data_IF_837200567267
#
_entry.id   IF_837200567267
#
_cell.length_a   1.000
_cell.length_b   1.000
_cell.length_c   1.000
_cell.angle_alpha   90.00
_cell.angle_beta   90.00
_cell.angle_gamma   90.00
#
_symmetry.space_group_name_H-M   'P 1'
#
loop_
_entity.id
_entity.type
_entity.pdbx_description
1 polymer ?
#
# COMPACT_ATOMS: atom_id res chain seq x y z
N UNK A 1 35.11 -17.26 27.82
CA UNK A 1 34.24 -16.36 28.32
C UNK A 1 32.89 -16.62 27.72
N UNK A 2 32.04 -16.86 27.92
CA UNK A 2 30.41 -17.17 27.10
C UNK A 2 30.20 -15.97 27.34
N UNK A 3 29.97 -15.62 25.82
CA UNK A 3 28.70 -13.90 25.20
C UNK A 3 27.91 -14.19 25.61
N UNK A 4 26.98 -13.93 26.82
CA UNK A 4 25.75 -13.75 27.19
C UNK A 4 25.08 -13.16 25.55
N UNK A 5 24.27 -14.16 24.76
CA UNK A 5 23.18 -13.93 23.52
C UNK A 5 22.00 -13.14 24.23
N UNK A 6 21.73 -11.86 24.51
CA UNK A 6 20.42 -11.71 24.66
C UNK A 6 19.83 -12.24 23.70
N UNK A 7 18.69 -12.98 23.93
CA UNK A 7 17.11 -13.35 23.79
C UNK A 7 16.60 -12.23 23.87
N UNK A 8 16.85 -11.44 22.70
CA UNK A 8 15.22 -10.64 22.06
C UNK A 8 14.22 -10.65 22.47
N UNK A 9 13.03 -11.41 23.62
CA UNK A 9 12.05 -11.49 23.52
C UNK A 9 10.87 -10.70 23.32
N UNK A 10 11.36 -9.17 22.59
CA UNK A 10 10.54 -8.16 22.81
C UNK A 10 10.22 -7.87 21.46
N UNK A 11 8.64 -6.98 21.43
CA UNK A 11 8.33 -6.94 19.71
C UNK A 11 9.27 -6.33 18.88
N UNK A 12 9.64 -7.17 17.57
CA UNK A 12 10.18 -6.10 16.62
C UNK A 12 9.70 -4.69 16.28
N UNK A 13 10.79 -3.80 15.55
CA UNK A 13 10.28 -2.90 15.50
C UNK A 13 9.19 -2.15 14.43
N UNK A 14 9.17 -3.67 13.46
CA UNK A 14 7.62 -3.58 12.73
C UNK A 14 6.62 -4.17 13.23
N UNK A 15 6.66 -5.06 14.14
CA UNK A 15 5.21 -5.51 15.20
C UNK A 15 5.03 -3.93 16.00
N UNK A 16 6.13 -3.44 16.16
CA UNK A 16 5.50 -2.09 17.21
C UNK A 16 4.39 -1.17 16.52
N UNK A 17 5.64 -1.08 15.03
CA UNK A 17 4.69 -0.08 13.91
C UNK A 17 3.93 -0.59 13.83
N UNK A 18 3.04 -2.24 13.54
CA UNK A 18 1.96 -2.75 13.50
C UNK A 18 1.01 -2.34 14.34
N UNK A 19 1.30 -2.46 15.29
CA UNK A 19 0.52 -2.02 16.63
C UNK A 19 0.15 -0.63 16.57
N UNK A 20 0.69 0.26 16.17
CA UNK A 20 0.45 1.75 16.17
C UNK A 20 -0.75 2.58 15.35
N UNK A 21 0.02 0.72 14.05
CA UNK A 21 -1.25 1.59 12.49
C UNK A 21 -2.47 0.73 13.09
N UNK A 22 -2.74 -0.53 13.94
CA UNK A 22 -3.98 -1.04 14.08
C UNK A 22 -4.44 -0.01 15.02
N UNK A 23 -3.96 0.55 16.40
CA UNK A 23 -4.74 1.73 17.03
C UNK A 23 -5.21 2.87 16.19
N UNK A 24 -4.10 3.29 14.95
CA UNK A 24 -4.67 4.41 14.45
C UNK A 24 -6.19 4.30 13.75
N UNK A 25 -5.88 2.85 13.39
CA UNK A 25 -6.78 2.47 12.62
C UNK A 25 -8.76 2.10 13.05
N UNK A 26 -8.30 1.66 14.44
CA UNK A 26 -9.45 1.45 15.72
C UNK A 26 -9.75 2.42 15.73
N UNK A 27 -9.02 3.50 16.03
CA UNK A 27 -9.43 5.17 16.16
C UNK A 27 -10.25 5.79 15.44
N UNK A 28 -9.95 5.25 14.36
CA UNK A 28 -10.58 5.94 13.00
C UNK A 28 -12.09 5.18 13.02
N UNK A 29 -12.17 4.07 12.65
CA UNK A 29 -13.44 2.95 12.54
C UNK A 29 -14.10 3.29 13.76
N UNK A 30 -13.66 3.62 14.94
CA UNK A 30 -14.40 4.09 16.08
C UNK A 30 -15.26 5.41 15.60
N UNK A 31 -14.20 6.37 15.05
CA UNK A 31 -14.77 7.53 15.03
C UNK A 31 -16.01 7.87 13.86
N UNK A 32 -15.79 7.15 12.60
CA UNK A 32 -16.57 6.75 11.79
C UNK A 32 -17.77 6.05 12.18
N UNK A 33 -17.62 5.01 12.86
CA UNK A 33 -19.11 4.25 13.13
C UNK A 33 -19.89 5.50 14.34
N UNK A 34 -19.11 6.01 15.05
CA UNK A 34 -20.25 7.45 15.78
C UNK A 34 -20.99 7.95 14.91
N UNK A 35 -20.41 8.44 13.85
CA UNK A 35 -21.01 9.38 12.69
C UNK A 35 -20.59 8.81 11.22
N UNK A 36 -21.51 8.00 10.47
CA UNK A 36 -20.93 7.21 9.62
C UNK A 36 -21.16 8.45 7.88
N UNK A 37 -21.58 9.23 8.38
CA UNK A 37 -21.88 10.82 7.54
C UNK A 37 -20.27 11.60 7.65
N UNK A 38 -19.78 10.91 8.74
CA UNK A 38 -18.18 11.83 8.15
C UNK A 38 -17.49 10.90 7.82
N UNK A 39 -16.51 11.96 6.85
CA UNK A 39 -15.56 11.03 5.73
C UNK A 39 -14.51 10.55 6.28
N UNK A 40 -13.64 9.47 5.47
CA UNK A 40 -12.50 8.67 5.78
C UNK A 40 -11.29 9.58 5.98
N UNK A 41 -11.64 10.91 5.32
CA UNK A 41 -10.70 12.25 5.66
C UNK A 41 -11.38 13.25 5.55
N UNK A 42 -10.96 14.06 6.62
CA UNK A 42 -11.60 15.74 6.36
C UNK A 42 -11.06 16.34 5.56
N UNK A 43 -11.66 17.44 5.13
CA UNK A 43 -11.21 18.37 4.72
C UNK A 43 -9.27 18.91 4.55
N UNK A 44 -9.39 19.10 5.66
CA UNK A 44 -7.74 19.49 6.37
C UNK A 44 -6.84 18.24 6.22
N UNK A 45 -6.97 17.12 6.05
CA UNK A 45 -6.11 15.55 6.18
C UNK A 45 -6.34 15.67 4.87
N UNK A 46 -6.86 16.24 3.63
CA UNK A 46 -6.46 15.68 2.12
C UNK A 46 -5.47 16.16 1.57
N UNK A 47 -4.72 16.41 2.12
CA UNK A 47 -3.25 16.85 1.88
C UNK A 47 -2.31 15.34 1.39
N UNK A 48 -2.07 14.87 0.23
CA UNK A 48 -1.21 13.83 0.55
C UNK A 48 -0.03 13.79 1.23
N UNK A 49 0.51 13.22 1.93
CA UNK A 49 1.94 13.39 2.68
C UNK A 49 2.89 12.88 1.92
N UNK A 50 4.09 14.16 1.90
CA UNK A 50 4.60 13.90 1.44
C UNK A 50 6.09 14.10 2.29
N UNK A 51 7.68 13.77 2.00
CA UNK A 51 8.64 14.35 2.59
C UNK A 51 8.97 16.07 2.55
N UNK A 52 10.18 16.16 3.13
CA UNK A 52 10.81 17.56 2.93
C UNK A 52 11.79 18.04 1.50
N UNK A 53 11.84 16.69 0.86
CA UNK A 53 12.03 16.78 -0.98
C UNK A 53 10.96 16.61 -1.88
N UNK A 54 9.49 16.83 -0.90
CA UNK A 54 8.40 16.33 -2.23
C UNK A 54 8.15 15.16 -3.35
N UNK A 55 8.96 14.38 -2.40
CA UNK A 55 8.52 12.55 -2.95
C UNK A 55 7.63 12.75 -1.80
N UNK A 56 6.16 12.17 -2.69
CA UNK A 56 4.76 11.25 -1.59
C UNK A 56 4.92 10.20 -1.21
N UNK A 57 4.43 9.91 0.42
CA UNK A 57 4.44 8.58 0.85
C UNK A 57 3.40 8.01 0.32
N UNK A 58 3.54 6.73 -0.26
CA UNK A 58 2.42 5.27 -0.70
C UNK A 58 1.78 4.60 0.20
N UNK A 59 0.58 3.82 -0.08
CA UNK A 59 0.11 2.84 0.40
C UNK A 59 -0.09 3.58 1.95
N UNK A 60 0.09 2.05 2.71
CA UNK A 60 -0.03 1.84 4.54
C UNK A 60 0.60 3.70 5.09
N UNK A 61 1.52 4.14 4.35
CA UNK A 61 2.29 4.96 4.86
C UNK A 61 1.40 6.06 4.99
N UNK A 62 0.96 6.62 3.77
CA UNK A 62 0.27 7.40 3.36
C UNK A 62 -0.86 7.69 4.10
N UNK A 63 -2.05 6.47 4.44
CA UNK A 63 -2.95 6.16 4.92
C UNK A 63 -3.00 6.63 6.92
N UNK A 64 -1.55 6.02 7.12
CA UNK A 64 -1.30 5.98 8.47
C UNK A 64 -1.10 7.76 9.01
N UNK A 65 -0.24 8.27 8.09
CA UNK A 65 -0.02 9.48 8.28
C UNK A 65 -1.05 10.63 8.50
N UNK A 66 -1.99 10.43 7.15
CA UNK A 66 -3.32 11.30 7.32
C UNK A 66 -3.94 11.14 8.44
N UNK A 67 -4.16 10.05 8.77
CA UNK A 67 -5.00 9.72 10.04
C UNK A 67 -4.15 10.11 11.46
N UNK A 68 -2.70 9.99 11.46
CA UNK A 68 -2.13 10.79 12.43
C UNK A 68 -2.13 12.26 12.05
N UNK A 69 -2.30 12.96 11.20
CA UNK A 69 -2.52 14.40 10.66
C UNK A 69 -4.17 14.94 11.12
N UNK A 70 -4.94 14.41 11.14
CA UNK A 70 -6.28 14.69 11.33
C UNK A 70 -6.53 14.38 12.90
N UNK A 71 -6.03 13.25 13.75
CA UNK A 71 -6.02 12.82 14.90
C UNK A 71 -5.41 13.84 16.11
N UNK A 72 -4.18 15.06 15.21
CA UNK A 72 -3.27 15.60 15.98
C UNK A 72 -4.08 17.33 15.54
N UNK A 73 -4.49 17.00 14.26
CA UNK A 73 -4.81 18.60 13.62
C UNK A 73 -3.68 19.05 13.48
N UNK A 74 -2.83 18.96 12.31
CA UNK A 74 -1.46 19.29 12.43
C UNK A 74 -2.17 19.95 10.61
N UNK A 75 -1.44 21.00 10.14
CA UNK A 75 -1.80 21.84 9.31
C UNK A 75 -0.95 21.05 8.49
N UNK A 76 0.32 20.98 8.32
CA UNK A 76 1.09 20.88 7.47
C UNK A 76 1.05 18.89 6.90
N UNK A 77 1.53 18.79 5.78
CA UNK A 77 1.43 17.53 5.25
C UNK A 77 2.79 16.74 5.31
N UNK A 78 4.00 17.92 5.41
CA UNK A 78 5.37 17.51 5.78
C UNK A 78 5.85 16.52 6.71
N UNK A 79 6.45 15.38 6.20
CA UNK A 79 7.13 14.47 7.42
C UNK A 79 8.45 14.49 7.16
N UNK A 80 9.18 14.41 8.11
CA UNK A 80 10.63 13.61 8.12
C UNK A 80 10.90 12.69 9.20
N UNK A 81 12.22 12.28 9.14
CA UNK A 81 13.11 12.14 10.15
C UNK A 81 13.76 12.93 11.15
N UNK A 82 14.28 12.88 12.32
CA UNK A 82 14.67 13.24 13.23
C UNK A 82 16.15 14.00 12.31
N UNK A 83 16.59 13.29 11.98
CA UNK A 83 18.18 13.61 11.42
C UNK A 83 17.73 14.26 10.01
N UNK A 84 16.61 14.26 8.86
CA UNK A 84 16.20 15.16 8.11
C UNK A 84 15.78 16.60 8.84
N UNK A 85 15.06 16.64 9.78
CA UNK A 85 14.74 18.19 10.89
C UNK A 85 16.62 18.35 10.89
N UNK A 86 17.00 18.15 11.47
CA UNK A 86 18.48 18.30 12.38
C UNK A 86 19.30 18.86 10.92
N UNK A 87 19.17 18.05 9.80
CA UNK A 87 19.78 18.59 8.76
C UNK A 87 20.23 19.99 8.09
N UNK A 88 18.39 20.29 8.69
CA UNK A 88 17.62 21.96 7.85
C UNK A 88 18.48 22.84 8.57
N UNK A 89 19.32 22.81 9.90
CA UNK A 89 20.52 23.79 10.13
C UNK A 89 21.81 23.61 9.69
N UNK A 90 22.13 22.76 8.68
CA UNK A 90 23.89 22.62 8.21
C UNK A 90 23.94 22.78 6.37
N UNK A 91 24.75 23.11 5.65
CA UNK A 91 25.16 22.81 4.86
C UNK A 91 25.63 21.57 4.57
N UNK A 92 25.82 21.52 3.22
CA UNK A 92 26.55 19.93 2.85
C UNK A 92 27.88 20.06 3.33
N UNK A 93 28.61 20.56 3.77
CA UNK A 93 29.97 20.32 4.47
C UNK A 93 29.59 20.58 6.12
N UNK A 94 27.75 19.87 6.51
CA UNK A 94 27.97 20.15 7.81
C UNK A 94 28.18 20.92 8.68
N UNK A 95 28.18 22.51 7.91
CA UNK A 95 28.78 23.70 8.54
C UNK A 95 27.47 24.52 8.80
N UNK A 96 27.16 25.08 9.93
CA UNK A 96 25.70 26.03 10.39
C UNK A 96 25.27 26.80 9.32
N UNK A 97 24.17 27.00 8.68
CA UNK A 97 23.50 27.71 7.73
C UNK A 97 24.02 28.83 8.33
N UNK A 98 23.33 30.41 7.50
CA UNK A 98 24.08 31.51 8.33
C UNK A 98 22.90 32.46 7.08
N UNK A 99 22.37 33.10 7.59
CA UNK A 99 21.75 34.55 7.27
C UNK A 99 22.38 35.25 6.14
N UNK A 100 22.32 36.57 5.52
CA UNK A 100 23.01 37.42 4.47
C UNK A 100 24.45 37.96 5.27
N UNK A 101 23.92 38.44 6.61
CA UNK A 101 24.72 39.02 7.27
C UNK A 101 25.81 37.84 8.13
N UNK A 102 25.93 36.63 7.69
CA UNK A 102 26.38 35.89 8.22
C UNK A 102 26.33 35.19 9.83
N UNK A 103 25.19 35.62 10.47
CA UNK A 103 24.75 35.03 11.44
C UNK A 103 23.95 33.67 11.68
N UNK A 104 24.26 33.06 12.50
CA UNK A 104 23.61 31.24 12.26
C UNK A 104 22.07 31.61 12.55
N UNK A 105 21.22 30.80 11.53
CA UNK A 105 19.78 30.93 11.49
C UNK A 105 19.38 30.32 12.63
N UNK A 106 18.30 29.92 13.02
CA UNK A 106 17.91 30.12 14.56
C UNK A 106 17.82 28.86 14.67
N UNK A 107 17.92 27.49 15.25
CA UNK A 107 18.12 26.60 15.39
C UNK A 107 16.63 25.71 14.54
N UNK A 108 16.68 25.02 13.91
CA UNK A 108 15.50 23.43 13.73
C UNK A 108 15.27 22.64 14.67
N UNK A 109 14.61 22.15 15.54
CA UNK A 109 14.29 20.49 16.40
C UNK A 109 13.09 20.60 16.29
N UNK A 110 13.19 19.03 16.74
CA UNK A 110 11.42 18.82 17.26
C UNK A 110 11.62 19.37 18.69
N UNK A 111 9.65 19.53 18.89
CA UNK A 111 9.73 20.33 20.19
C UNK A 111 9.50 19.21 21.24
N UNK A 112 10.44 18.92 22.30
CA UNK A 112 10.48 18.49 23.26
C UNK A 112 9.43 18.26 23.60
N UNK A 113 9.41 16.47 24.17
CA UNK A 113 8.00 15.97 24.23
C UNK A 113 7.05 15.04 23.08
N UNK A 114 7.70 15.58 21.92
CA UNK A 114 6.50 15.14 20.29
C UNK A 114 7.08 13.34 20.34
N UNK A 115 6.22 12.72 19.65
CA UNK A 115 6.11 11.80 19.65
C UNK A 115 6.06 11.37 18.21
N UNK A 116 7.12 10.08 17.77
CA UNK A 116 6.99 10.19 16.23
C UNK A 116 6.36 8.95 15.69
N UNK A 117 5.98 9.16 14.92
CA UNK A 117 5.09 8.28 13.18
C UNK A 117 5.87 7.66 12.85
N UNK A 118 5.72 5.87 13.52
CA UNK A 118 6.82 4.84 12.65
C UNK A 118 6.22 4.82 11.01
N UNK A 119 6.66 4.52 10.10
CA UNK A 119 6.72 4.47 8.54
C UNK A 119 7.51 3.16 8.27
N UNK A 120 6.65 2.81 7.21
CA UNK A 120 7.51 1.28 6.61
C UNK A 120 8.65 1.21 5.39
N UNK A 121 9.66 1.15 5.27
CA UNK A 121 9.75 1.08 3.98
C UNK A 121 10.54 -0.27 3.52
N UNK A 122 10.44 -0.74 2.52
CA UNK A 122 11.11 -2.12 1.95
C UNK A 122 12.62 -1.75 1.24
N UNK A 123 13.53 -1.96 1.45
CA UNK A 123 14.68 -1.96 0.61
C UNK A 123 15.29 -3.56 0.08
N UNK A 124 15.30 -3.42 -1.03
CA UNK A 124 15.90 -4.35 -1.76
C UNK A 124 17.29 -4.55 -1.76
N UNK A 125 18.21 -5.96 -1.58
CA UNK A 125 19.31 -6.26 -1.59
C UNK A 125 19.65 -6.80 -2.82
N UNK A 126 20.06 -6.67 -3.99
CA UNK A 126 20.32 -7.65 -5.30
C UNK A 126 21.33 -7.99 -5.01
N UNK A 127 21.53 -9.57 -5.10
CA UNK A 127 22.95 -10.27 -4.86
C UNK A 127 23.42 -11.06 -6.30
N UNK A 128 24.23 -10.88 -6.94
CA UNK A 128 24.50 -11.78 -8.22
C UNK A 128 24.85 -13.49 -7.40
N UNK A 129 24.27 -14.69 -7.96
CA UNK A 129 24.21 -15.37 -7.42
C UNK A 129 25.51 -16.05 -7.34
N UNK A 130 26.16 -15.98 -8.48
CA UNK A 130 27.35 -16.62 -8.84
C UNK A 130 28.34 -15.80 -7.80
N UNK A 131 28.65 -14.08 -8.49
CA UNK A 131 29.72 -13.84 -8.00
C UNK A 131 29.66 -13.06 -6.81
N UNK A 132 28.26 -13.10 -6.07
CA UNK A 132 27.55 -12.48 -4.69
C UNK A 132 28.30 -10.89 -5.33
N UNK A 133 28.26 -10.09 -6.30
CA UNK A 133 28.18 -9.10 -6.39
C UNK A 133 27.29 -8.06 -6.14
N UNK A 134 27.05 -6.95 -5.35
CA UNK A 134 25.91 -6.42 -5.17
C UNK A 134 25.49 -4.94 -5.98
N UNK A 135 23.81 -4.73 -6.52
CA UNK A 135 23.90 -4.23 -7.90
C UNK A 135 22.50 -3.26 -6.75
N UNK A 136 22.51 -2.30 -6.87
CA UNK A 136 20.94 -1.21 -6.55
C UNK A 136 19.62 -2.13 -7.64
N UNK A 137 18.78 -2.01 -6.70
CA UNK A 137 17.94 -2.50 -6.82
C UNK A 137 17.01 -1.55 -8.25
N UNK A 138 17.38 -0.34 -8.42
CA UNK A 138 17.21 0.19 -9.64
C UNK A 138 17.56 -0.55 -11.06
N UNK A 139 19.15 -0.57 -10.70
CA UNK A 139 19.97 -1.08 -11.79
C UNK A 139 19.00 -2.92 -12.39
N UNK A 140 19.11 -3.20 -11.21
CA UNK A 140 18.67 -4.54 -11.48
C UNK A 140 17.11 -4.23 -11.91
N UNK A 141 16.39 -3.72 -11.48
CA UNK A 141 15.17 -3.38 -12.83
C UNK A 141 15.00 -3.22 -14.34
N UNK A 142 16.04 -3.03 -14.77
CA UNK A 142 16.32 -2.00 -15.77
C UNK A 142 17.25 -3.24 -16.45
N UNK A 143 17.69 -4.41 -16.03
CA UNK A 143 18.32 -5.74 -16.30
C UNK A 143 16.90 -6.46 -17.53
N UNK A 144 18.09 -6.77 -18.47
CA UNK A 144 17.41 -8.00 -19.52
C UNK A 144 16.73 -9.56 -18.96
N UNK A 145 15.54 -9.59 -19.02
CA UNK A 145 14.67 -10.21 -17.80
C UNK A 145 15.73 -12.15 -17.91
N UNK A 146 16.26 -12.34 -18.57
CA UNK A 146 17.60 -13.63 -19.02
C UNK A 146 18.14 -12.88 -17.50
N UNK A 147 18.90 -11.68 -17.94
CA UNK A 147 19.86 -11.34 -17.25
C UNK A 147 19.53 -11.41 -15.39
N UNK A 148 18.16 -11.30 -15.08
CA UNK A 148 17.84 -10.83 -13.93
C UNK A 148 17.60 -12.59 -13.50
N UNK A 149 17.64 -13.20 -13.71
CA UNK A 149 17.57 -14.83 -13.81
C UNK A 149 19.03 -14.88 -12.82
N UNK A 150 19.97 -14.35 -12.95
CA UNK A 150 21.29 -14.52 -12.35
C UNK A 150 21.08 -13.69 -10.98
N UNK A 151 20.50 -13.26 -10.77
CA UNK A 151 20.61 -12.77 -9.50
C UNK A 151 19.37 -13.61 -8.10
N UNK A 152 19.79 -12.79 -6.93
CA UNK A 152 19.00 -12.94 -6.26
C UNK A 152 18.41 -11.89 -5.32
N UNK A 153 17.09 -11.57 -5.23
CA UNK A 153 16.71 -10.68 -4.57
C UNK A 153 16.06 -10.58 -3.23
N UNK A 154 16.27 -10.16 -1.82
CA UNK A 154 16.13 -10.06 -1.38
C UNK A 154 15.51 -8.54 -0.45
N UNK A 155 13.82 -8.51 0.08
CA UNK A 155 13.17 -7.28 0.53
C UNK A 155 14.00 -7.69 2.06
N UNK A 156 13.81 -6.17 2.73
CA UNK A 156 14.05 -5.89 3.68
C UNK A 156 13.01 -4.79 4.55
N UNK A 157 12.32 -5.15 5.15
CA UNK A 157 11.64 -4.07 5.80
C UNK A 157 11.90 -3.26 6.82
N UNK A 158 12.09 -2.33 6.79
CA UNK A 158 12.83 -1.50 7.74
C UNK A 158 11.66 -0.16 8.36
N UNK A 159 11.91 0.10 9.30
CA UNK A 159 10.98 1.00 9.97
C UNK A 159 12.23 2.47 10.38
N UNK A 160 11.01 3.69 10.24
CA UNK A 160 11.62 5.11 9.83
C UNK A 160 10.87 5.64 10.71
N UNK A 161 10.94 6.79 11.71
CA UNK A 161 10.28 7.32 12.57
C UNK A 161 10.45 8.40 12.01
N UNK A 162 8.95 9.21 11.47
CA UNK A 162 8.77 10.46 10.97
C UNK A 162 7.96 11.50 12.41
N UNK A 163 8.55 12.63 12.13
CA UNK A 163 8.21 13.47 13.05
C UNK A 163 7.24 14.60 11.71
N UNK A 164 5.46 14.71 12.00
CA UNK A 164 5.29 16.22 11.05
C UNK A 164 5.84 17.65 11.07
N UNK A 165 6.14 18.25 10.36
CA UNK A 165 7.00 19.60 10.45
C UNK A 165 6.38 20.30 11.93
N UNK A 166 5.03 20.56 12.21
CA UNK A 166 3.83 21.20 13.07
C UNK A 166 4.65 20.86 14.72
N UNK A 167 5.42 19.00 14.55
CA UNK A 167 5.96 18.65 15.55
C UNK A 167 7.24 19.09 15.79
N UNK A 168 7.79 20.31 15.42
CA UNK A 168 9.38 21.02 15.60
C UNK A 168 8.58 22.65 15.75
N UNK A 169 9.85 23.66 16.47
CA UNK A 169 9.94 24.60 16.73
C UNK A 169 9.99 25.43 15.00
N UNK A 170 9.74 24.82 13.73
CA UNK A 170 10.47 25.83 12.74
C UNK A 170 9.63 26.77 11.98
N UNK A 171 8.22 26.84 12.62
CA UNK A 171 6.75 27.69 12.66
C UNK A 171 8.13 29.21 12.67
N UNK A 172 8.15 28.58 14.22
CA UNK A 172 9.16 30.13 15.16
C UNK A 172 10.35 30.38 14.52
N UNK A 173 11.34 29.63 14.22
CA UNK A 173 12.85 29.53 13.71
C UNK A 173 12.68 29.59 12.53
N UNK A 174 11.99 29.60 11.19
CA UNK A 174 12.11 29.21 10.13
C UNK A 174 11.08 30.01 9.29
N UNK A 175 9.82 30.67 9.73
CA UNK A 175 8.72 30.83 9.10
C UNK A 175 8.50 31.06 7.27
N UNK A 176 9.20 31.35 6.97
CA UNK A 176 9.58 31.12 5.59
C UNK A 176 9.80 29.93 4.87
N UNK A 177 10.52 29.39 5.51
CA UNK A 177 10.55 27.80 5.27
C UNK A 177 9.48 26.96 5.51
N UNK A 178 8.94 27.37 6.81
CA UNK A 178 7.46 26.97 6.97
C UNK A 178 6.32 27.09 5.70
N UNK A 179 6.39 28.55 5.46
CA UNK A 179 5.71 28.68 4.66
C UNK A 179 5.75 28.55 3.42
N UNK A 180 6.77 28.00 3.23
CA UNK A 180 7.33 27.22 1.34
C UNK A 180 6.55 25.94 1.51
N UNK A 181 6.65 25.28 2.39
CA UNK A 181 6.43 24.16 2.94
C UNK A 181 4.82 23.55 2.86
N UNK A 182 4.32 24.83 3.26
CA UNK A 182 2.75 24.84 3.05
C UNK A 182 2.11 25.58 2.24
N UNK A 183 2.86 26.53 1.00
CA UNK A 183 2.26 27.27 0.09
C UNK A 183 1.78 26.10 -0.82
N UNK A 184 1.69 25.25 -1.01
CA UNK A 184 1.46 23.84 -2.00
C UNK A 184 0.11 23.49 -1.46
N UNK A 185 -0.71 23.97 -1.03
CA UNK A 185 -1.45 23.75 -0.10
C UNK A 185 -2.60 24.63 -0.77
N UNK A 186 -2.70 25.33 -0.91
CA UNK A 186 -3.30 26.80 -1.29
C UNK A 186 -3.91 26.68 -2.78
N UNK A 187 -3.10 26.18 -3.80
CA UNK A 187 -3.05 26.26 -5.05
C UNK A 187 -3.76 25.08 -5.39
N UNK A 188 -4.20 24.12 -4.56
CA UNK A 188 -4.69 22.75 -4.89
C UNK A 188 -6.06 22.73 -4.40
N UNK A 189 -6.45 23.79 -3.02
CA UNK A 189 -7.39 23.98 -2.62
C UNK A 189 -8.44 24.77 -3.28
N UNK A 190 -8.12 25.89 -4.19
CA UNK A 190 -8.51 26.57 -5.15
C UNK A 190 -9.05 26.65 -6.31
N UNK A 191 -8.24 24.78 -6.56
CA UNK A 191 -9.00 24.13 -8.00
C UNK A 191 -10.15 23.56 -7.50
N UNK A 192 -10.35 23.09 -6.43
CA UNK A 192 -11.52 22.34 -5.92
C UNK A 192 -13.03 23.20 -5.68
N UNK A 193 -13.11 24.22 -5.87
CA UNK A 193 -14.11 24.68 -5.99
C UNK A 193 -14.61 25.28 -7.49
N UNK A 194 -14.63 23.81 -8.33
CA UNK A 194 -15.48 23.89 -9.91
C UNK A 194 -17.08 22.59 -8.94
N UNK A 195 -18.18 23.53 -9.32
CA UNK A 195 -19.09 22.98 -9.09
C UNK A 195 -19.45 21.84 -9.81
N UNK A 196 -18.64 20.86 -10.86
CA UNK A 196 -18.35 20.11 -11.21
C UNK A 196 -17.55 19.32 -11.14
N UNK A 197 -17.22 18.72 -10.44
CA UNK A 197 -15.85 17.62 -10.24
C UNK A 197 -15.55 16.93 -11.65
N UNK A 198 -14.66 16.95 -12.04
CA UNK A 198 -14.39 15.68 -13.38
C UNK A 198 -12.76 14.98 -12.89
N UNK A 199 -12.58 13.95 -13.60
CA UNK A 199 -11.37 13.10 -13.54
C UNK A 199 -11.52 12.95 -15.30
N UNK A 200 -10.94 13.16 -15.87
CA UNK A 200 -10.96 13.42 -17.71
C UNK A 200 -10.48 11.59 -17.98
N UNK A 201 -9.20 11.81 -17.17
CA UNK A 201 -8.68 9.88 -17.38
C UNK A 201 -9.69 8.95 -17.38
N UNK A 202 -10.40 8.77 -16.01
CA UNK A 202 -11.85 8.29 -15.25
C UNK A 202 -12.32 8.42 -16.56
N UNK A 203 -12.90 9.08 -17.16
CA UNK A 203 -14.41 9.40 -17.88
C UNK A 203 -14.13 8.94 -19.13
N UNK A 204 -12.46 9.05 -19.82
CA UNK A 204 -12.25 8.46 -20.68
C UNK A 204 -11.83 6.82 -20.54
N UNK A 205 -11.10 6.34 -19.87
CA UNK A 205 -11.49 5.39 -19.00
C UNK A 205 -12.94 4.37 -19.73
N UNK A 206 -13.52 5.42 -18.50
CA UNK A 206 -14.83 4.62 -19.16
C UNK A 206 -16.07 4.38 -20.86
N UNK A 207 -15.71 5.73 -21.13
CA UNK A 207 -15.90 5.90 -22.82
C UNK A 207 -15.39 5.22 -23.44
N UNK A 208 -14.24 4.58 -23.38
CA UNK A 208 -13.02 3.90 -24.18
C UNK A 208 -13.36 2.11 -23.80
N UNK A 209 -13.91 2.26 -22.87
CA UNK A 209 -13.78 0.44 -22.05
C UNK A 209 -12.18 0.37 -22.27
N UNK A 210 -11.28 0.96 -21.78
CA UNK A 210 -10.00 1.12 -21.52
C UNK A 210 -9.73 0.35 -20.20
N UNK A 211 -10.29 0.12 -19.02
CA UNK A 211 -10.09 -0.87 -17.85
C UNK A 211 -9.93 -2.47 -17.94
N UNK A 212 -9.68 -2.78 -16.82
CA UNK A 212 -9.37 -4.17 -16.99
C UNK A 212 -10.04 -5.23 -17.29
N UNK A 213 -11.76 -4.43 -17.09
CA UNK A 213 -13.04 -5.32 -17.41
C UNK A 213 -14.07 -3.56 -17.59
N UNK A 214 -15.00 -4.55 -18.13
CA UNK A 214 -15.84 -3.16 -18.51
C UNK A 214 -16.64 -2.45 -17.18
N UNK A 215 -16.53 -1.25 -17.95
CA UNK A 215 -16.94 -0.48 -16.70
C UNK A 215 -18.46 -0.05 -17.56
N UNK A 216 -19.85 0.25 -16.98
CA UNK A 216 -20.89 -0.19 -17.43
C UNK A 216 -21.88 0.82 -16.72
N UNK A 217 -22.06 2.29 -17.04
CA UNK A 217 -23.02 3.50 -16.63
C UNK A 217 -24.92 3.06 -16.58
N UNK A 218 -25.16 2.14 -15.85
CA UNK A 218 -26.79 1.83 -16.43
C UNK A 218 -27.58 2.52 -15.06
N UNK A 219 -29.00 3.06 -15.89
CA UNK A 219 -29.77 3.69 -14.66
C UNK A 219 -30.28 2.34 -13.64
N UNK A 220 -29.74 2.64 -12.88
CA UNK A 220 -30.40 1.64 -10.87
C UNK A 220 -30.28 2.39 -10.30
N UNK A 221 -29.57 1.57 -9.18
CA UNK A 221 -29.18 2.48 -8.26
C UNK A 221 -28.22 1.66 -7.30
N UNK A 222 -27.85 0.88 -7.75
CA UNK A 222 -27.01 0.09 -6.83
C UNK A 222 -25.74 -0.03 -8.43
N UNK A 223 -24.32 -0.25 -7.32
CA UNK A 223 -23.05 -0.12 -7.75
C UNK A 223 -22.46 -1.33 -7.39
N UNK A 224 -22.05 -2.14 -8.27
CA UNK A 224 -21.24 -3.71 -8.18
C UNK A 224 -20.55 -3.74 -9.06
N UNK A 225 -19.37 -4.92 -8.63
CA UNK A 225 -18.22 -5.52 -9.62
C UNK A 225 -19.24 -7.31 -9.61
N UNK A 226 -19.21 -7.66 -10.48
CA UNK A 226 -20.18 -8.96 -10.91
C UNK A 226 -18.95 -9.65 -11.22
N UNK A 227 -18.57 -10.95 -10.22
CA UNK A 227 -16.98 -11.33 -10.48
C UNK A 227 -17.32 -12.57 -11.29
N UNK A 228 -19.29 -12.81 -11.87
CA UNK A 228 -18.73 -14.21 -12.86
C UNK A 228 -18.77 -13.55 -13.72
N UNK A 229 -19.36 -12.22 -14.49
CA UNK A 229 -19.26 -11.83 -15.80
C UNK A 229 -18.38 -11.03 -16.19
N UNK A 230 -17.43 -10.72 -15.14
CA UNK A 230 -16.04 -10.01 -14.79
C UNK A 230 -16.35 -8.48 -15.63
N UNK A 231 -17.45 -7.45 -14.88
CA UNK A 231 -17.80 -6.08 -14.95
C UNK A 231 -18.55 -5.38 -14.14
N UNK A 232 -18.28 -4.26 -14.17
CA UNK A 232 -18.58 -3.23 -13.03
C UNK A 232 -19.61 -2.73 -14.02
N UNK A 233 -20.75 -2.97 -12.93
CA UNK A 233 -22.06 -1.60 -13.10
C UNK A 233 -22.16 -0.53 -11.96
N UNK A 234 -22.47 0.34 -12.51
CA UNK A 234 -22.51 1.59 -11.83
C UNK A 234 -23.43 2.52 -12.19
N UNK A 235 -24.72 3.28 -11.00
CA UNK A 235 -25.75 4.16 -11.75
C UNK A 235 -24.57 5.33 -12.55
N UNK A 236 -25.77 5.68 -13.24
CA UNK A 236 -25.29 7.01 -14.42
C UNK A 236 -24.96 8.37 -13.61
N UNK A 237 -23.59 8.90 -14.21
CA UNK A 237 -23.09 9.89 -13.24
C UNK A 237 -24.48 10.96 -12.82
N UNK A 238 -25.25 11.27 -13.49
CA UNK A 238 -25.58 12.27 -13.14
C UNK A 238 -27.33 11.79 -12.34
N UNK A 239 -27.32 10.03 -11.61
CA UNK A 239 -27.60 9.82 -10.54
C UNK A 239 -27.22 10.47 -9.43
N UNK A 240 -25.88 10.47 -8.98
CA UNK A 240 -25.33 10.91 -8.04
C UNK A 240 -25.22 12.17 -7.77
N UNK A 241 -24.65 12.70 -6.93
CA UNK A 241 -25.07 14.13 -5.91
C UNK A 241 -24.70 14.84 -6.61
N UNK A 242 -22.67 14.77 -6.77
CA UNK A 242 -22.00 15.17 -7.44
C UNK A 242 -21.03 14.12 -8.33
N UNK A 243 -19.68 14.52 -8.87
CA UNK A 243 -18.92 13.93 -8.94
C UNK A 243 -17.85 13.48 -8.00
N UNK A 244 -17.63 13.65 -7.11
CA UNK A 244 -17.16 13.03 -6.07
C UNK A 244 -17.89 11.51 -5.54
N UNK A 245 -18.47 11.79 -5.43
CA UNK A 245 -19.81 10.72 -5.16
C UNK A 245 -19.89 9.60 -5.98
N UNK A 246 -20.04 10.28 -7.46
CA UNK A 246 -19.92 9.20 -8.59
C UNK A 246 -18.38 8.45 -8.88
N UNK A 247 -17.49 9.00 -8.64
CA UNK A 247 -16.16 8.46 -8.39
C UNK A 247 -15.31 7.73 -7.12
N UNK A 248 -15.78 8.24 -6.21
CA UNK A 248 -15.83 7.14 -5.03
C UNK A 248 -16.45 5.71 -5.01
N UNK A 249 -16.99 6.19 -5.63
CA UNK A 249 -18.63 4.33 -5.59
C UNK A 249 -17.49 3.80 -6.67
N UNK A 250 -17.19 4.55 -7.88
CA UNK A 250 -16.43 4.09 -9.24
C UNK A 250 -15.14 3.50 -8.42
N UNK A 251 -14.29 3.83 -7.73
CA UNK A 251 -12.98 3.62 -7.26
C UNK A 251 -13.04 1.98 -6.07
N UNK A 252 -14.24 2.11 -5.73
CA UNK A 252 -14.87 1.46 -4.51
C UNK A 252 -15.07 -0.06 -5.40
N UNK A 253 -15.73 -0.03 -6.40
CA UNK A 253 -15.89 -1.40 -7.82
C UNK A 253 -15.15 -1.63 -8.25
N UNK A 254 -14.27 -0.81 -9.01
CA UNK A 254 -12.86 -0.87 -8.94
C UNK A 254 -11.54 -1.66 -8.71
N UNK A 255 -11.77 -1.27 -6.97
CA UNK A 255 -11.15 -2.24 -5.66
C UNK A 255 -11.22 -3.08 -5.92
N UNK A 256 -12.73 -4.10 -5.97
CA UNK A 256 -12.96 -5.02 -6.01
C UNK A 256 -13.03 -5.94 -7.30
N UNK A 257 -12.81 -5.29 -8.33
CA UNK A 257 -12.93 -5.88 -9.62
C UNK A 257 -11.38 -6.63 -9.66
N UNK A 258 -10.38 -5.35 -9.35
CA UNK A 258 -8.98 -5.95 -9.42
C UNK A 258 -8.69 -7.06 -8.30
N UNK A 259 -9.22 -7.60 -6.94
CA UNK A 259 -9.13 -8.63 -6.63
C UNK A 259 -9.71 -9.82 -7.48
N UNK A 260 -9.93 -9.71 -8.34
CA UNK A 260 -10.33 -10.56 -9.27
C UNK A 260 -9.28 -12.16 -9.49
N UNK A 261 -9.03 -13.31 -9.62
CA UNK A 261 -8.19 -14.40 -9.57
C UNK A 261 -7.50 -13.81 -11.08
N UNK A 262 -7.30 -13.69 -11.74
CA UNK A 262 -6.41 -13.29 -13.03
C UNK A 262 -5.46 -12.12 -12.43
N UNK A 263 -6.09 -11.75 -11.53
CA UNK A 263 -5.61 -9.90 -10.86
C UNK A 263 -4.85 -9.71 -9.74
N UNK A 264 -5.15 -9.59 -8.72
CA UNK A 264 -4.41 -9.30 -7.58
C UNK A 264 -5.42 -10.60 -6.37
N UNK A 265 -6.11 -11.79 -7.00
CA UNK A 265 -6.21 -12.85 -6.61
C UNK A 265 -6.92 -12.59 -5.12
N UNK A 266 -7.96 -11.92 -4.31
CA UNK A 266 -7.81 -11.46 -2.96
C UNK A 266 -9.25 -12.26 -2.86
N UNK A 267 -9.97 -12.51 -3.10
CA UNK A 267 -11.24 -13.69 -2.86
C UNK A 267 -11.10 -14.62 -3.11
N UNK A 268 -11.10 -15.48 -1.50
CA UNK A 268 -11.12 -16.79 -0.66
C UNK A 268 -12.85 -17.44 -1.58
N UNK A 269 -12.69 -19.03 -1.65
CA UNK A 269 -13.15 -19.90 -2.50
C UNK A 269 -14.32 -19.94 -0.96
N UNK A 270 -15.54 -19.15 -2.16
CA UNK A 270 -16.60 -19.42 -0.99
C UNK A 270 -17.42 -17.59 -0.52
N UNK A 271 -16.33 -17.09 -0.91
CA UNK A 271 -16.38 -15.70 -0.34
C UNK A 271 -18.12 -14.93 -1.38
N UNK A 272 -18.93 -14.79 -0.42
CA UNK A 272 -19.64 -14.08 -1.23
C UNK A 272 -20.49 -12.86 -0.32
N UNK A 273 -20.88 -12.20 -0.74
CA UNK A 273 -21.44 -11.04 -0.16
C UNK A 273 -22.47 -10.89 1.16
N UNK A 274 -21.96 -10.43 1.99
CA UNK A 274 -22.31 -10.89 3.39
C UNK A 274 -21.53 -11.68 4.85
N UNK A 275 -20.66 -12.59 3.51
CA UNK A 275 -20.09 -13.60 4.42
C UNK A 275 -18.78 -12.79 5.55
N UNK A 276 -18.08 -13.19 6.37
CA UNK A 276 -17.10 -13.09 7.13
C UNK A 276 -16.27 -12.54 7.01
N UNK A 277 -15.54 -13.95 5.57
CA UNK A 277 -14.44 -13.58 4.99
C UNK A 277 -14.44 -12.31 3.66
N UNK A 278 -15.82 -12.26 3.39
CA UNK A 278 -16.17 -10.72 2.50
C UNK A 278 -15.97 -9.61 3.23
N UNK A 279 -16.26 -9.27 4.62
CA UNK A 279 -15.97 -8.53 5.20
C UNK A 279 -14.50 -7.85 5.36
N UNK A 280 -13.23 -8.65 5.19
CA UNK A 280 -11.97 -7.98 4.60
C UNK A 280 -11.73 -7.37 3.40
N UNK A 281 -12.29 -7.34 2.41
CA UNK A 281 -12.34 -7.48 1.18
C UNK A 281 -13.23 -5.96 0.75
N UNK A 282 -14.29 -5.86 1.59
CA UNK A 282 -15.04 -4.81 1.52
C UNK A 282 -13.76 -3.51 2.39
N UNK A 283 -12.90 -4.11 3.47
CA UNK A 283 -12.53 -3.01 4.14
C UNK A 283 -11.00 -2.72 2.85
N UNK A 284 -10.46 -3.26 2.32
CA UNK A 284 -9.40 -3.51 1.55
C UNK A 284 -10.77 -2.22 0.40
N UNK A 285 -11.91 -2.83 -0.02
CA UNK A 285 -12.35 -1.84 -1.24
C UNK A 285 -12.85 -0.46 -0.71
N UNK A 286 -12.79 0.07 0.41
CA UNK A 286 -13.46 1.70 1.09
C UNK A 286 -12.37 2.13 1.50
N UNK A 287 -11.26 0.83 1.96
CA UNK A 287 -9.93 1.85 2.27
C UNK A 287 -9.35 2.46 0.52
N UNK A 288 -9.44 1.53 -0.24
CA UNK A 288 -8.63 2.24 -1.51
C UNK A 288 -9.30 2.95 -2.11
N UNK A 289 -10.79 2.97 -1.86
CA UNK A 289 -11.54 3.57 -2.46
C UNK A 289 -11.22 5.24 -2.03
N UNK A 290 -11.31 5.48 -0.63
CA UNK A 290 -11.40 6.28 0.41
C UNK A 290 -9.86 6.93 -0.03
N UNK A 291 -8.40 6.35 -0.35
CA UNK A 291 -7.19 6.83 -0.40
C UNK A 291 -6.98 7.31 -2.43
N UNK A 292 -7.81 6.43 -2.53
CA UNK A 292 -7.65 7.00 -4.36
C UNK A 292 -8.28 8.55 -4.36
N UNK A 293 -9.96 8.26 -3.76
CA UNK A 293 -10.38 9.92 -3.48
C UNK A 293 -9.99 10.55 -3.21
N UNK A 294 -8.99 10.73 -2.05
CA UNK A 294 -8.27 11.88 -1.17
C UNK A 294 -6.82 12.21 -2.20
N UNK A 295 -6.32 11.38 -3.47
CA UNK A 295 -5.38 11.93 -4.48
C UNK A 295 -6.20 12.83 -5.36
N UNK A 296 -7.14 12.71 -6.04
CA UNK A 296 -8.17 13.39 -6.36
C UNK A 296 -8.70 14.22 -5.38
N UNK A 297 -8.19 14.99 -4.55
CA UNK A 297 -8.94 15.92 -3.55
C UNK A 297 -10.14 15.51 -3.07
N UNK A 298 -10.70 14.33 -3.46
CA UNK A 298 -12.01 14.31 -3.24
C UNK A 298 -12.48 13.54 -1.72
N UNK A 299 -13.64 14.01 -0.87
CA UNK A 299 -13.93 13.27 0.17
C UNK A 299 -14.42 12.25 0.18
N UNK A 300 -14.14 10.85 1.16
CA UNK A 300 -14.99 9.30 0.67
C UNK A 300 -15.63 9.47 2.00
N UNK A 301 -17.16 9.19 2.32
CA UNK A 301 -17.71 8.94 3.19
C UNK A 301 -17.77 6.91 3.11
N UNK A 302 -17.91 6.92 4.26
CA UNK A 302 -18.28 5.10 4.31
C UNK A 302 -19.26 4.90 3.44
N UNK A 303 -19.24 3.74 2.94
CA UNK A 303 -20.90 3.46 1.64
C UNK A 303 -22.04 2.79 3.11
N UNK A 304 -23.25 3.12 2.42
CA UNK A 304 -24.00 2.74 4.06
C UNK A 304 -24.14 1.23 4.03
N UNK A 305 -23.52 0.36 3.12
CA UNK A 305 -23.72 -0.70 2.44
C UNK A 305 -22.26 -1.15 4.02
N UNK A 306 -21.08 -0.69 3.30
CA UNK A 306 -20.06 -0.85 4.00
C UNK A 306 -20.05 -0.92 5.82
N UNK A 307 -21.08 0.06 6.37
CA UNK A 307 -21.28 0.15 7.34
C UNK A 307 -21.77 -0.72 8.33
N UNK A 308 -22.27 -1.97 7.45
CA UNK A 308 -22.71 -3.07 8.59
C UNK A 308 -21.29 -4.29 9.04
N UNK A 309 -20.18 -3.76 8.53
CA UNK A 309 -18.76 -4.65 8.83
C UNK A 309 -18.16 -4.02 10.08
N UNK A 310 -18.56 -2.52 10.26
CA UNK A 310 -17.70 -1.47 11.34
C UNK A 310 -17.28 -2.64 12.48
N UNK A 311 -18.43 -3.62 12.73
CA UNK A 311 -18.19 -4.48 14.15
C UNK A 311 -17.32 -5.14 14.20
N UNK A 312 -17.80 -6.03 12.83
CA UNK A 312 -16.60 -6.79 12.34
C UNK A 312 -15.15 -6.63 12.36
N UNK A 313 -14.66 -5.47 11.60
CA UNK A 313 -13.71 -5.10 11.72
C UNK A 313 -12.84 -4.43 12.71
N UNK A 314 -13.41 -4.06 13.98
CA UNK A 314 -13.30 -3.29 15.13
C UNK A 314 -12.58 -5.00 15.54
N UNK A 315 -13.65 -6.06 16.05
CA UNK A 315 -13.01 -7.20 16.36
C UNK A 315 -11.98 -7.52 15.74
N UNK A 316 -11.61 -7.72 14.51
CA UNK A 316 -10.65 -8.28 14.19
C UNK A 316 -9.52 -7.65 14.01
N UNK A 317 -9.53 -6.35 14.14
CA UNK A 317 -8.25 -5.38 14.61
C UNK A 317 -7.89 -5.47 16.06
N UNK A 318 -8.95 -5.51 16.93
CA UNK A 318 -8.40 -5.74 18.26
C UNK A 318 -7.57 -7.26 18.65
N UNK A 319 -8.09 -8.21 17.30
CA UNK A 319 -7.93 -9.61 17.98
C UNK A 319 -6.81 -9.92 17.23
N UNK A 320 -6.25 -9.29 16.09
CA UNK A 320 -5.19 -10.23 15.33
C UNK A 320 -4.44 -8.63 14.69
N UNK A 321 -3.29 -7.98 15.21
CA UNK A 321 -2.31 -6.88 14.58
C UNK A 321 -2.35 -7.13 13.09
N UNK A 322 -1.58 -8.56 12.82
CA UNK A 322 -1.62 -9.24 11.53
C UNK A 322 -2.74 -9.16 10.26
N UNK A 323 -3.93 -8.83 10.80
CA UNK A 323 -4.73 -8.54 10.04
C UNK A 323 -4.92 -6.75 9.42
N UNK A 324 -4.24 -6.39 10.41
CA UNK A 324 -3.71 -4.69 9.43
C UNK A 324 -2.88 -4.69 8.99
N UNK A 325 -1.90 -5.71 9.15
CA UNK A 325 -1.03 -5.68 8.02
C UNK A 325 -1.06 -5.97 6.48
N UNK A 326 -1.61 -7.54 6.67
CA UNK A 326 -2.55 -7.94 4.92
C UNK A 326 -3.39 -7.08 4.53
N UNK A 327 -4.42 -6.87 5.61
CA UNK A 327 -5.46 -5.41 4.89
C UNK A 327 -4.78 -4.41 3.98
N UNK A 328 -3.91 -3.63 4.71
CA UNK A 328 -3.54 -2.73 4.23
C UNK A 328 -2.63 -2.63 2.95
N UNK A 329 -1.21 -3.89 2.90
CA UNK A 329 -1.30 -4.55 2.21
C UNK A 329 -1.79 -4.52 0.59
N UNK A 330 -2.66 -5.09 0.81
CA UNK A 330 -3.89 -5.30 -0.52
C UNK A 330 -4.60 -3.99 -0.79
N UNK A 331 -4.84 -3.44 0.06
CA UNK A 331 -4.71 -1.72 -0.41
C UNK A 331 -4.03 -1.12 -1.17
N UNK A 332 -2.54 -1.24 -0.51
CA UNK A 332 -1.45 -0.70 -1.23
C UNK A 332 -1.49 -1.26 -3.04
N UNK A 333 -1.67 -2.59 -2.90
CA UNK A 333 -1.89 -3.51 -4.03
C UNK A 333 -2.86 -2.96 -5.30
N UNK A 334 -4.14 -2.89 -3.86
CA UNK A 334 -5.54 -2.29 -5.45
C UNK A 334 -5.26 -0.91 -5.79
N UNK A 335 -4.95 0.24 -4.80
CA UNK A 335 -4.76 1.32 -5.11
C UNK A 335 -3.62 1.51 -6.17
N UNK A 336 -2.45 0.58 -6.04
CA UNK A 336 -1.24 1.23 -7.02
C UNK A 336 -1.69 0.41 -8.51
N UNK A 337 -2.41 -0.69 -8.49
CA UNK A 337 -3.30 -1.36 -9.73
C UNK A 337 -4.37 -0.43 -10.28
N UNK A 338 -4.85 0.63 -9.56
CA UNK A 338 -5.89 1.41 -10.33
C UNK A 338 -5.63 2.57 -10.59
N UNK A 339 -4.04 3.66 -9.67
CA UNK A 339 -3.82 4.31 -9.70
C UNK A 339 -2.97 4.32 -11.12
N UNK A 340 -1.80 3.26 -11.42
CA UNK A 340 -1.07 3.21 -12.95
C UNK A 340 -1.98 3.09 -14.44
N UNK A 341 -3.27 2.65 -13.99
CA UNK A 341 -4.26 2.56 -15.05
C UNK A 341 -4.54 3.74 -15.28
N UNK A 342 -4.97 4.64 -14.49
CA UNK A 342 -5.69 5.91 -14.74
C UNK A 342 -4.42 7.17 -14.98
N UNK A 343 -3.11 6.81 -14.33
CA UNK A 343 -1.97 7.52 -14.63
C UNK A 343 -1.49 7.15 -16.19
N UNK A 344 -1.89 6.20 -16.76
CA UNK A 344 -1.57 6.07 -18.13
C UNK A 344 -2.35 6.62 -19.51
N UNK A 345 -3.41 6.67 -18.55
CA UNK A 345 -4.68 7.60 -19.47
C UNK A 345 -4.56 8.98 -19.27
N UNK A 346 -4.34 10.32 -18.36
CA UNK A 346 -3.61 10.83 -18.24
C UNK A 346 -2.57 11.63 -18.62
N UNK A 347 -1.45 10.34 -18.93
CA UNK A 347 -0.09 11.06 -19.75
C UNK A 347 -0.33 10.79 -21.45
N UNK A 348 -1.48 9.30 -21.50
CA UNK A 348 -1.37 9.76 -22.97
C UNK A 348 -2.63 10.91 -23.57
N UNK A 349 -3.54 11.49 -22.46
CA UNK A 349 -4.41 12.78 -22.48
C UNK A 349 -3.95 13.82 -22.86
N UNK A 350 -2.47 14.12 -21.85
CA UNK A 350 -1.23 15.35 -21.68
C UNK A 350 -0.95 15.13 -22.81
N UNK A 351 -0.13 13.79 -23.52
CA UNK A 351 0.54 14.28 -25.09
C UNK A 351 0.14 14.24 -26.00
N UNK A 352 -1.21 13.70 -26.20
CA UNK A 352 -1.51 13.56 -27.65
C UNK A 352 -3.66 13.94 -27.83
N UNK A 353 -4.10 14.70 -26.13
CA UNK A 353 -5.27 15.42 -26.47
C UNK A 353 -6.49 14.65 -25.99
N UNK A 354 -7.40 14.73 -26.16
CA UNK A 354 -8.77 14.59 -26.46
C UNK A 354 -8.94 13.29 -27.23
N UNK A 355 -8.20 13.50 -28.97
CA UNK A 355 -8.53 12.62 -29.59
C UNK A 355 -7.22 11.32 -29.73
N UNK A 356 -6.43 11.22 -28.31
CA UNK A 356 -5.38 10.25 -28.19
C UNK A 356 -5.82 8.55 -28.79
N UNK A 357 -5.29 8.06 -29.42
CA UNK A 357 -5.70 6.76 -29.55
C UNK A 357 -4.92 5.81 -28.04
N UNK A 358 -6.07 4.88 -28.09
CA UNK A 358 -5.95 4.07 -26.27
C UNK A 358 -5.44 2.91 -26.53
N UNK A 359 -5.57 1.87 -27.96
CA UNK A 359 -5.68 0.49 -28.30
C UNK A 359 -4.83 -0.01 -28.47
N UNK A 360 -3.55 0.38 -27.52
CA UNK A 360 -2.43 -0.18 -26.77
C UNK A 360 -2.55 -0.05 -25.49
N UNK A 361 -3.25 0.74 -24.47
CA UNK A 361 -3.57 0.87 -23.21
C UNK A 361 -5.03 -0.11 -23.15
N UNK A 362 -5.78 -0.39 -23.90
CA UNK A 362 -6.82 -1.70 -24.01
C UNK A 362 -6.19 -2.98 -23.68
N UNK A 363 -5.38 -3.10 -24.69
CA UNK A 363 -4.57 -4.39 -25.08
C UNK A 363 -3.49 -4.91 -23.75
N UNK A 364 -2.81 -3.97 -23.40
CA UNK A 364 -1.97 -3.84 -22.03
C UNK A 364 -2.97 -3.83 -21.19
N UNK A 365 -4.19 -3.53 -20.87
CA UNK A 365 -4.67 -3.70 -19.43
C UNK A 365 -5.15 -5.13 -19.64
N UNK A 366 -5.75 -5.57 -20.80
CA UNK A 366 -6.59 -7.08 -20.74
C UNK A 366 -5.41 -8.35 -20.98
N UNK A 367 -3.84 -8.16 -20.57
CA UNK A 367 -3.01 -8.83 -20.52
C UNK A 367 -2.48 -8.76 -19.00
N UNK A 368 -2.63 -7.64 -18.48
CA UNK A 368 -1.70 -7.02 -16.83
C UNK A 368 -2.62 -7.90 -16.25
N UNK A 369 -2.21 -9.36 -15.62
CA UNK A 369 -2.01 -9.69 -14.28
C UNK A 369 -1.33 -8.60 -13.57
N UNK A 370 -0.85 -8.64 -12.01
CA UNK A 370 -0.23 -8.12 -11.29
C UNK A 370 1.19 -8.29 -11.63
N UNK A 371 1.56 -7.76 -12.36
CA UNK A 371 3.10 -8.19 -12.40
C UNK A 371 4.08 -7.45 -11.06
N UNK A 372 3.65 -6.17 -10.86
CA UNK A 372 4.06 -5.75 -9.63
C UNK A 372 4.56 -6.26 -8.56
N UNK A 373 4.21 -7.54 -8.00
CA UNK A 373 4.60 -8.29 -6.79
C UNK A 373 4.21 -9.74 -6.68
N UNK A 374 4.16 -10.42 -7.85
CA UNK A 374 3.86 -11.88 -8.15
C UNK A 374 5.36 -12.13 -7.31
N UNK A 375 6.74 -11.88 -7.94
CA UNK A 375 7.47 -12.17 -6.51
C UNK A 375 8.23 -11.83 -5.38
N UNK A 376 7.39 -11.10 -4.60
CA UNK A 376 7.45 -10.63 -3.29
C UNK A 376 6.72 -12.16 -2.71
N UNK A 377 5.33 -12.30 -2.95
CA UNK A 377 4.18 -13.43 -2.36
C UNK A 377 5.13 -15.31 -2.40
N UNK A 378 6.16 -15.35 -3.56
CA UNK A 378 6.76 -16.77 -3.78
C UNK A 378 7.79 -16.42 -2.72
N UNK A 379 8.06 -15.88 -2.16
CA UNK A 379 8.66 -15.72 -0.65
C UNK A 379 8.31 -16.56 0.98
N UNK A 380 7.17 -15.67 0.82
CA UNK A 380 6.45 -16.19 1.85
C UNK A 380 5.41 -17.29 1.91
N UNK A 381 5.11 -17.99 1.23
CA UNK A 381 4.51 -19.40 1.33
C UNK A 381 5.99 -20.63 1.05
N UNK A 382 6.63 -20.30 1.71
CA UNK A 382 7.66 -21.74 2.02
C UNK A 382 6.84 -22.27 3.58
N UNK A 383 6.70 -23.09 3.58
CA UNK A 383 6.89 -23.67 5.08
C UNK A 383 8.04 -24.54 5.21
N UNK A 384 8.54 -24.29 6.20
CA UNK A 384 10.01 -24.74 6.82
C UNK A 384 9.88 -26.34 7.11
N UNK A 385 10.11 -26.93 6.05
CA UNK A 385 10.46 -28.36 5.96
C UNK A 385 11.75 -28.06 6.02
N UNK A 386 12.36 -28.35 7.51
CA UNK A 386 13.70 -29.07 7.83
C UNK A 386 13.80 -30.25 7.35
N UNK A 387 14.30 -30.92 6.07
CA UNK A 387 14.72 -32.19 6.23
C UNK A 387 15.79 -32.54 7.67
N UNK A 388 15.29 -33.26 8.50
CA UNK A 388 16.06 -34.11 9.30
C UNK A 388 16.42 -35.46 8.77
N UNK A 389 17.51 -35.49 8.29
CA UNK A 389 18.32 -36.53 7.81
C UNK A 389 18.28 -37.39 9.42
N UNK A 390 18.04 -37.95 9.51
CA UNK A 390 18.01 -39.50 11.26
C UNK A 390 18.15 -40.63 10.43
N UNK A 391 19.30 -40.97 10.27
CA UNK A 391 19.78 -42.57 10.03
C UNK A 391 19.19 -43.15 11.34
N UNK A 392 18.04 -43.97 10.92
CA UNK A 392 18.16 -45.19 12.13
C UNK A 392 17.92 -46.59 11.45
N UNK A 393 19.20 -47.37 11.64
CA UNK A 393 19.41 -48.92 11.45
C UNK A 393 18.84 -49.33 12.55
N UNK A 394 17.54 -50.09 11.80
CA UNK A 394 16.76 -50.93 12.85
C UNK A 394 16.36 -52.45 12.08
N UNK A 395 17.48 -53.71 11.94
CA UNK A 395 17.08 -54.91 11.45
C UNK A 395 15.97 -55.61 12.21
N UNK A 396 15.69 -56.75 11.80
CA UNK A 396 14.92 -57.60 12.49
C UNK A 396 12.99 -57.26 12.44
N UNK A 397 11.80 -57.67 12.25
CA UNK A 397 12.23 -59.69 11.65
C UNK A 397 10.93 -59.39 10.49
N UNK A 398 11.87 -60.37 9.84
CA UNK A 398 10.87 -61.43 8.95
C UNK A 398 10.54 -62.42 9.20
N UNK A 399 9.37 -62.92 9.77
CA UNK A 399 8.86 -63.70 9.96
C UNK A 399 8.36 -64.59 8.65
N UNK A 400 9.00 -66.00 8.28
CA UNK A 400 8.56 -67.32 8.06
C UNK A 400 10.13 -68.35 7.38
N UNK A 401 9.73 -68.73 8.26
CA UNK A 401 11.22 -70.19 8.63
C UNK A 401 10.23 -70.99 8.05
N UNK A 402 12.07 -71.58 6.48
CA UNK A 402 12.39 -72.98 6.67
C UNK A 402 11.24 -73.87 5.82
N UNK A 403 11.62 -74.64 4.49
CA UNK A 403 11.65 -75.98 4.83
C UNK A 403 12.40 -76.34 3.13
N UNK A 404 13.40 -76.58 3.14
CA UNK A 404 13.95 -77.66 2.73
C UNK A 404 14.66 -77.69 0.99
N UNK A 405 15.84 -77.54 0.85
CA UNK A 405 16.23 -78.94 -0.70
C UNK A 405 15.69 -78.49 -2.13
N UNK A 406 16.54 -77.96 -2.47
CA UNK A 406 17.51 -78.80 -3.77
C UNK A 406 18.14 -78.47 -4.57
N UNK A 407 18.93 -78.43 -4.92
CA UNK A 407 19.68 -78.45 -6.67
C UNK A 407 20.50 -76.90 -6.94
N UNK A 408 21.51 -76.83 -6.43
CA UNK A 408 22.77 -77.05 -8.10
C UNK A 408 22.59 -76.20 -9.35
N UNK A 409 23.58 -76.12 -9.51
CA UNK A 409 24.46 -75.40 -10.95
C UNK A 409 24.16 -74.11 -11.04
N UNK A 410 25.21 -73.39 -11.51
CA UNK A 410 26.08 -72.88 -13.24
C UNK A 410 25.34 -71.82 -13.40
N UNK A 411 25.73 -70.88 -13.97
CA UNK A 411 27.33 -70.38 -14.80
C UNK A 411 27.21 -69.33 -14.56
N UNK A 412 28.45 -68.61 -15.08
CA UNK A 412 29.19 -67.59 -15.29
C UNK A 412 28.63 -66.92 -16.34
N UNK A 413 28.55 -65.81 -17.18
CA UNK A 413 29.30 -64.47 -16.91
C UNK A 413 28.91 -63.43 -16.37
#
# INVERSE_FOLDING_TARGET
>A
MAKYQYKNNGPSAEDRALDVFADLMIKKIESVSSNWQKPWFTKNALQWPKNLSDREYNGMNALILMFQQENKGWNSNRFATFERISSLNFDDNRKPLVDKEGNKLPFVTVTKGEKSTPVMFTSFTVVHKETHDKIKYDDYKNLPDDEKLNYSVYPKLQVYNVFNIDQTNIKEARPELYAKFNQEYEEVQHNNEKETMEIPAVDTMIKNDLYVCPIKPTQQDRAYYDSNKDTIVVPLKEQFKNGEAFYGTLFHEMSHASGAQNRLNRFASGDHFGSPSYAREELVAELTAALLSTRYGMEKNLKDDSARYLKSWLSNLKQDPSYIKTTLFDVKRSANYISTRVESIDNRLKRDGVNADFSDIREQNKKDSALFIANENKIIDKPKQEEKEEENINTSEKIEENAQETEHQRFRR
#
